data_IF_727351804804
#
_entry.id   IF_727351804804
#
_cell.length_a   1.000
_cell.length_b   1.000
_cell.length_c   1.000
_cell.angle_alpha   90.00
_cell.angle_beta   90.00
_cell.angle_gamma   90.00
#
_symmetry.space_group_name_H-M   'P 1'
#
loop_
_entity.id
_entity.type
_entity.pdbx_description
1 polymer ?
#
# COMPACT_ATOMS: atom_id res chain seq x y z
N UNK A 1 -9.75 15.89 7.93
CA UNK A 1 -9.38 13.87 8.53
C UNK A 1 -8.71 14.08 10.09
N UNK A 2 -8.16 12.82 10.26
CA UNK A 2 -7.65 12.98 11.86
C UNK A 2 -5.75 13.33 11.28
N UNK A 3 -5.35 13.60 11.92
CA UNK A 3 -4.03 13.36 12.08
C UNK A 3 -3.09 11.98 11.98
N UNK A 4 -4.17 10.88 12.28
CA UNK A 4 -3.55 9.56 12.09
C UNK A 4 -3.36 9.48 10.53
N UNK A 5 -4.34 10.18 9.60
CA UNK A 5 -4.44 10.29 8.04
C UNK A 5 -3.67 10.82 7.61
N UNK A 6 -2.55 12.32 8.03
CA UNK A 6 -1.64 12.95 7.77
C UNK A 6 -0.80 12.24 6.55
N UNK A 7 -0.42 12.66 5.30
CA UNK A 7 -0.15 12.02 4.22
C UNK A 7 1.40 11.67 4.48
N UNK A 8 2.27 12.47 5.81
CA UNK A 8 3.49 11.97 6.04
C UNK A 8 3.45 10.95 6.90
N UNK A 9 2.35 10.73 7.60
CA UNK A 9 2.24 9.54 8.60
C UNK A 9 2.08 8.58 7.52
N UNK A 10 0.79 8.78 6.54
CA UNK A 10 0.66 7.40 5.53
C UNK A 10 2.06 7.12 4.61
N UNK A 11 2.96 8.00 4.16
CA UNK A 11 4.33 8.32 3.53
C UNK A 11 5.44 6.73 4.66
N UNK A 12 5.35 7.58 5.90
CA UNK A 12 5.92 6.63 6.89
C UNK A 12 5.65 5.53 7.32
N UNK A 13 4.50 5.03 7.03
CA UNK A 13 3.36 3.76 7.15
C UNK A 13 3.85 2.95 5.97
N UNK A 14 3.81 3.52 5.06
CA UNK A 14 3.98 2.71 3.18
C UNK A 14 6.14 2.31 3.31
N UNK A 15 6.31 3.02 3.64
CA UNK A 15 8.15 2.93 3.62
C UNK A 15 8.17 1.84 4.91
N UNK A 16 8.17 2.07 6.17
CA UNK A 16 7.90 1.19 7.28
C UNK A 16 7.42 -0.61 6.48
N UNK A 17 6.21 -0.37 5.74
CA UNK A 17 5.74 -1.91 5.12
C UNK A 17 6.58 -2.54 4.52
N UNK A 18 6.78 -1.43 3.97
CA UNK A 18 8.00 -2.00 2.60
C UNK A 18 9.73 -2.67 2.92
N UNK A 19 9.78 -2.50 4.12
CA UNK A 19 11.06 -2.54 4.88
C UNK A 19 10.63 -4.14 5.96
N UNK A 20 9.80 -4.13 5.96
CA UNK A 20 9.08 -5.32 7.03
C UNK A 20 9.07 -6.10 5.80
N UNK A 21 8.23 -5.71 4.59
CA UNK A 21 8.28 -7.17 3.57
C UNK A 21 9.35 -7.46 3.24
N UNK A 22 10.52 -6.75 2.90
CA UNK A 22 11.68 -6.76 2.62
C UNK A 22 12.72 -7.82 3.53
N UNK A 23 11.86 -8.27 4.69
CA UNK A 23 12.93 -8.35 5.81
C UNK A 23 13.33 -10.53 5.28
N UNK A 24 14.48 -10.75 6.03
CA UNK A 24 14.94 -11.79 5.60
C UNK A 24 15.34 -12.37 6.89
N UNK A 25 15.46 -14.23 7.25
CA UNK A 25 15.68 -14.64 8.29
C UNK A 25 16.42 -15.84 7.92
N UNK A 26 17.67 -15.95 8.88
CA UNK A 26 18.46 -17.49 8.30
C UNK A 26 17.78 -18.85 9.59
N UNK A 27 17.28 -19.62 8.22
CA UNK A 27 16.35 -20.83 8.71
C UNK A 27 16.73 -21.72 7.66
N UNK A 28 16.42 -23.20 8.03
CA UNK A 28 16.72 -24.28 7.10
C UNK A 28 18.05 -24.33 6.32
N UNK A 29 18.96 -23.57 6.65
CA UNK A 29 20.20 -23.51 5.55
C UNK A 29 20.39 -22.70 4.70
N UNK A 30 19.20 -21.63 4.88
CA UNK A 30 19.10 -20.62 3.55
C UNK A 30 18.14 -19.13 4.14
N UNK A 31 18.23 -18.20 3.58
CA UNK A 31 17.39 -16.94 3.87
C UNK A 31 15.89 -17.21 3.05
N UNK A 32 15.06 -16.95 4.16
CA UNK A 32 13.81 -16.95 4.19
C UNK A 32 12.95 -15.71 4.10
N UNK A 33 12.34 -15.52 3.16
CA UNK A 33 11.75 -14.44 2.67
C UNK A 33 10.03 -13.98 3.29
N UNK A 34 9.86 -13.02 2.92
CA UNK A 34 7.88 -12.89 2.98
C UNK A 34 7.21 -14.13 2.44
N UNK A 35 7.44 -13.69 1.04
CA UNK A 35 6.48 -14.25 0.10
C UNK A 35 7.37 -16.34 0.47
N UNK A 36 8.00 -16.73 0.99
CA UNK A 36 8.01 -18.52 1.31
C UNK A 36 6.90 -18.68 2.43
N UNK A 37 6.77 -17.56 3.33
CA UNK A 37 5.79 -18.18 4.50
C UNK A 37 4.50 -17.54 4.08
N UNK A 38 4.16 -16.66 3.80
CA UNK A 38 2.77 -15.56 3.78
C UNK A 38 1.66 -16.77 3.40
N UNK A 39 0.65 -16.28 3.78
CA UNK A 39 -0.86 -16.78 2.98
C UNK A 39 -0.93 -15.78 1.69
N UNK A 40 -1.02 -16.47 0.54
CA UNK A 40 -1.48 -15.83 -0.96
C UNK A 40 -2.60 -16.84 -1.43
N UNK A 41 -3.63 -15.94 -1.29
CA UNK A 41 -5.04 -16.69 -1.52
C UNK A 41 -5.20 -16.65 -2.98
N UNK A 42 -4.41 -15.73 -4.16
CA UNK A 42 -4.86 -15.72 -5.59
C UNK A 42 -3.72 -16.66 -6.08
N UNK A 43 -2.69 -16.82 -5.72
CA UNK A 43 -1.14 -17.11 -6.34
C UNK A 43 -0.79 -18.21 -5.28
N UNK A 44 -1.29 -19.47 -4.67
CA UNK A 44 -0.65 -19.95 -3.45
C UNK A 44 0.41 -20.86 -4.00
N UNK A 45 1.11 -20.97 -4.98
CA UNK A 45 1.55 -22.00 -5.92
C UNK A 45 3.11 -21.44 -5.97
N UNK A 46 3.59 -20.30 -6.48
CA UNK A 46 4.31 -20.01 -6.80
C UNK A 46 4.38 -18.09 -6.04
N UNK A 47 3.82 -17.69 -5.27
CA UNK A 47 3.71 -16.42 -4.21
C UNK A 47 5.21 -14.82 -4.52
N UNK A 48 4.66 -13.98 -5.30
CA UNK A 48 5.46 -12.65 -5.06
C UNK A 48 5.34 -12.28 -3.53
N UNK A 49 6.28 -11.28 -3.53
CA UNK A 49 5.74 -9.99 -2.12
C UNK A 49 4.19 -9.75 -2.53
N UNK A 50 3.86 -9.65 -3.78
CA UNK A 50 3.11 -8.35 -4.19
C UNK A 50 1.35 -9.71 -3.68
N UNK A 51 1.40 -10.87 -3.81
CA UNK A 51 0.65 -11.98 -3.81
C UNK A 51 0.42 -12.24 -2.14
N UNK A 52 1.44 -11.34 -1.50
CA UNK A 52 1.06 -12.06 0.26
C UNK A 52 -0.37 -10.93 0.73
N UNK A 53 -1.04 -11.54 1.64
CA UNK A 53 -2.09 -11.44 2.09
C UNK A 53 -1.55 -10.17 3.53
N UNK A 54 -1.17 -8.96 3.06
CA UNK A 54 -1.27 -7.64 3.73
C UNK A 54 -2.42 -7.24 3.97
N UNK A 55 -3.12 -6.30 5.27
CA UNK A 55 -4.25 -5.24 5.59
C UNK A 55 -3.27 -4.08 5.84
N UNK A 56 -3.92 -3.04 4.76
CA UNK A 56 -2.99 -1.88 5.64
C UNK A 56 -4.02 -0.44 4.71
N UNK A 57 -3.95 0.58 5.32
CA UNK A 57 -4.96 1.59 4.82
C UNK A 57 -4.04 1.76 3.20
N UNK A 58 -2.57 1.64 3.04
CA UNK A 58 -1.69 1.69 1.89
C UNK A 58 -2.52 0.96 1.11
N UNK A 59 -2.84 -0.15 1.06
CA UNK A 59 -3.15 -1.11 -0.27
C UNK A 59 -4.75 -0.21 -0.83
N UNK A 60 -5.32 0.76 -0.47
CA UNK A 60 -5.98 1.36 -1.54
C UNK A 60 -4.90 2.04 -2.31
N UNK A 61 -3.84 2.42 -2.95
CA UNK A 61 -3.46 3.02 -3.18
C UNK A 61 -1.93 2.03 -3.94
N UNK A 62 -2.91 0.45 -3.82
CA UNK A 62 -1.42 -0.35 -4.09
C UNK A 62 -0.07 -0.58 -3.66
N UNK A 63 -0.13 0.03 -2.20
CA UNK A 63 1.10 0.33 -1.44
C UNK A 63 2.40 0.99 -2.35
N UNK A 64 1.61 2.23 -3.61
CA UNK A 64 2.71 2.90 -4.67
C UNK A 64 2.70 4.12 -3.84
N UNK A 65 3.39 4.54 -3.86
CA UNK A 65 3.97 6.37 -3.35
C UNK A 65 3.47 7.04 -4.39
N UNK A 66 3.63 6.78 -5.72
CA UNK A 66 3.44 7.82 -6.32
C UNK A 66 1.92 7.58 -6.69
N UNK A 67 1.12 6.48 -6.35
CA UNK A 67 -0.44 6.45 -6.77
C UNK A 67 -0.73 7.47 -4.96
N UNK A 68 -0.17 7.12 -4.39
CA UNK A 68 -0.76 8.09 -3.05
C UNK A 68 0.08 9.54 -2.49
N UNK A 69 0.55 9.67 -3.72
CA UNK A 69 1.24 11.34 -4.08
C UNK A 69 0.31 12.11 -5.37
N UNK A 70 -0.31 11.40 -6.21
CA UNK A 70 -1.04 11.66 -7.19
C UNK A 70 -2.57 12.78 -6.73
N UNK A 71 -2.15 13.29 -7.35
CA UNK A 71 -3.15 14.94 -7.52
C UNK A 71 -3.92 14.55 -8.92
N UNK A 72 -4.85 14.88 -9.53
CA UNK A 72 -6.06 15.22 -10.60
C UNK A 72 -6.24 16.29 -10.71
N UNK A 73 -6.87 17.10 -11.60
CA UNK A 73 -7.36 18.26 -12.08
C UNK A 73 -8.78 17.30 -12.47
N UNK A 74 -9.85 18.04 -11.57
CA UNK A 74 -10.72 17.16 -11.77
C UNK A 74 -11.94 18.57 -12.33
N UNK A 75 -12.88 18.62 -12.84
CA UNK A 75 -14.09 19.40 -12.87
C UNK A 75 -15.73 18.52 -12.95
N UNK A 76 -16.48 19.31 -11.98
CA UNK A 76 -17.47 19.17 -11.43
C UNK A 76 -18.54 20.14 -11.76
N UNK A 77 -19.50 19.79 -12.98
CA UNK A 77 -20.22 20.93 -13.72
C UNK A 77 -19.45 22.16 -14.17
N UNK A 78 -19.45 23.14 -13.02
CA UNK A 78 -19.15 24.31 -13.39
C UNK A 78 -17.77 24.83 -12.91
N UNK A 79 -17.96 23.91 -11.89
CA UNK A 79 -16.43 24.03 -10.65
C UNK A 79 -15.39 23.26 -10.96
N UNK A 80 -13.73 23.37 -10.94
CA UNK A 80 -13.10 22.88 -11.03
C UNK A 80 -12.38 22.82 -9.81
N UNK A 81 -11.45 21.87 -9.66
CA UNK A 81 -11.14 21.66 -8.73
C UNK A 81 -9.79 20.24 -8.57
N UNK A 82 -9.42 20.35 -7.68
CA UNK A 82 -8.31 18.90 -7.54
C UNK A 82 -9.11 17.60 -6.93
N UNK A 83 -8.71 16.43 -7.06
CA UNK A 83 -9.06 15.28 -6.30
C UNK A 83 -7.27 14.90 -5.71
N UNK A 84 -7.03 14.30 -4.97
CA UNK A 84 -6.58 13.51 -4.34
C UNK A 84 -6.25 12.57 -3.58
N UNK A 85 -5.54 11.93 -2.91
CA UNK A 85 -5.73 10.81 -2.04
C UNK A 85 -7.25 10.67 -1.00
N UNK A 86 -7.47 11.77 -0.32
CA UNK A 86 -8.44 12.32 0.26
C UNK A 86 -9.90 11.40 -0.24
N UNK A 87 -10.03 11.56 -1.47
CA UNK A 87 -10.93 11.42 -1.98
C UNK A 87 -11.23 10.08 -2.88
N UNK A 88 -9.97 9.91 -2.82
CA UNK A 88 -9.56 8.28 -3.29
C UNK A 88 -10.01 7.03 -2.23
N UNK A 89 -9.11 8.09 -0.80
CA UNK A 89 -9.76 7.14 0.11
C UNK A 89 -10.95 6.84 0.22
N UNK A 90 -11.66 8.09 0.89
CA UNK A 90 -13.22 8.53 0.88
C UNK A 90 -14.21 7.38 -0.07
N UNK A 91 -13.82 7.37 -1.32
CA UNK A 91 -14.76 6.46 -2.46
C UNK A 91 -14.44 5.08 -2.26
N UNK A 92 -12.82 4.46 -1.75
CA UNK A 92 -12.76 2.97 -1.27
C UNK A 92 -13.14 2.35 0.06
N UNK A 93 -13.32 3.56 0.85
CA UNK A 93 -14.07 2.76 2.19
C UNK A 93 -15.20 2.94 2.35
#
# INVERSE_FOLDING_TARGET
>A
FSGVLALDVLLALLDLQDELAATTAWAAGRNVTLQDVCYAPLNPGEPGVGDCAVSSVTQYFQNNRSRLELNATQQHGKEQGTADWHDHLIYCV
#
